data_IF_354047520329
#
_entry.id   IF_354047520329
#
_cell.length_a   1.000
_cell.length_b   1.000
_cell.length_c   1.000
_cell.angle_alpha   90.00
_cell.angle_beta   90.00
_cell.angle_gamma   90.00
#
_symmetry.space_group_name_H-M   'P 1'
#
loop_
_entity.id
_entity.type
_entity.pdbx_description
1 polymer ?
#
# COMPACT_ATOMS: atom_id res chain seq x y z
N UNK A 1 -29.34 23.49 -12.93
CA UNK A 1 -29.26 22.47 -13.89
C UNK A 1 -28.57 21.39 -12.86
N UNK A 2 -29.39 20.22 -12.64
CA UNK A 2 -28.58 19.27 -11.74
C UNK A 2 -27.85 18.70 -12.34
N UNK A 3 -26.43 18.70 -12.12
CA UNK A 3 -25.16 18.05 -12.83
C UNK A 3 -25.22 16.66 -12.62
N UNK A 4 -26.26 15.85 -13.27
CA UNK A 4 -25.84 14.35 -13.29
C UNK A 4 -24.14 14.07 -13.03
N UNK A 5 -24.30 13.16 -11.78
CA UNK A 5 -22.85 12.78 -11.26
C UNK A 5 -22.62 11.83 -12.61
N UNK A 6 -21.65 11.97 -13.41
CA UNK A 6 -21.60 10.93 -14.53
C UNK A 6 -20.27 9.57 -13.69
N UNK A 7 -21.03 8.58 -13.28
CA UNK A 7 -20.72 7.96 -12.49
C UNK A 7 -19.46 6.42 -13.70
N UNK A 8 -19.08 6.98 -13.49
CA UNK A 8 -17.77 5.88 -14.28
C UNK A 8 -17.49 4.61 -13.36
N UNK A 9 -17.59 3.49 -14.78
CA UNK A 9 -16.89 2.13 -15.18
C UNK A 9 -15.82 1.41 -14.98
N UNK A 10 -15.62 0.09 -14.56
CA UNK A 10 -14.28 -0.07 -14.57
C UNK A 10 -13.57 -0.02 -15.86
N UNK A 11 -14.46 -0.51 -16.80
CA UNK A 11 -13.30 0.04 -18.32
C UNK A 11 -13.35 1.29 -18.28
N UNK A 12 -13.52 2.18 -17.85
CA UNK A 12 -13.34 3.59 -18.61
C UNK A 12 -12.26 3.84 -17.85
N UNK A 13 -11.68 3.30 -17.23
CA UNK A 13 -9.96 3.33 -15.97
C UNK A 13 -9.51 2.08 -16.88
N UNK A 14 -9.20 1.29 -18.08
CA UNK A 14 -8.71 0.64 -18.67
C UNK A 14 -8.34 1.26 -20.19
N UNK A 15 -6.97 1.05 -20.31
CA UNK A 15 -6.45 1.60 -21.25
C UNK A 15 -6.53 -0.11 -22.90
N UNK A 16 -6.09 0.74 -24.04
CA UNK A 16 -6.27 -0.91 -25.37
C UNK A 16 -5.35 -1.17 -25.46
N UNK A 17 -4.58 -1.05 -24.30
CA UNK A 17 -2.91 -1.90 -24.39
C UNK A 17 -3.07 -2.89 -24.16
N UNK A 18 -2.27 -4.30 -24.78
CA UNK A 18 -2.56 -5.55 -24.61
C UNK A 18 -1.80 -5.86 -23.23
N UNK A 19 -1.86 -6.64 -22.19
CA UNK A 19 -1.43 -6.89 -21.17
C UNK A 19 -0.08 -7.88 -21.46
N UNK A 20 0.97 -7.55 -20.66
CA UNK A 20 2.22 -8.24 -21.06
C UNK A 20 2.52 -9.26 -19.95
N UNK A 21 2.32 -9.13 -18.60
CA UNK A 21 2.24 -10.32 -17.75
C UNK A 21 2.27 -11.45 -18.16
N UNK A 22 3.29 -12.40 -17.66
CA UNK A 22 3.04 -13.71 -17.73
C UNK A 22 1.37 -14.33 -17.18
N UNK A 23 1.01 -15.63 -18.63
CA UNK A 23 -0.18 -16.28 -17.91
C UNK A 23 -0.32 -16.79 -16.71
N UNK A 24 -1.23 -16.33 -15.59
CA UNK A 24 -1.30 -16.93 -14.45
C UNK A 24 -0.33 -16.03 -13.41
N UNK A 25 -0.28 -14.99 -13.90
CA UNK A 25 0.39 -13.79 -13.04
C UNK A 25 -0.45 -12.84 -12.34
N UNK A 26 0.13 -13.19 -10.34
CA UNK A 26 -1.07 -12.56 -9.77
C UNK A 26 -1.42 -11.01 -9.91
N UNK A 27 -0.21 -10.02 -10.75
CA UNK A 27 -0.54 -8.75 -11.25
C UNK A 27 -1.93 -8.93 -12.01
N UNK A 28 -2.47 -9.76 -12.98
CA UNK A 28 -3.39 -9.56 -13.77
C UNK A 28 -4.86 -9.02 -12.47
N UNK A 29 -5.08 -9.86 -11.67
CA UNK A 29 -6.18 -9.87 -10.82
C UNK A 29 -5.91 -8.77 -9.75
N UNK A 30 -4.66 -8.35 -9.51
CA UNK A 30 -4.79 -6.71 -8.70
C UNK A 30 -4.98 -5.73 -9.87
N UNK A 31 -4.52 -5.52 -11.10
CA UNK A 31 -4.92 -4.77 -12.08
C UNK A 31 -6.61 -4.66 -12.15
N UNK A 32 -7.34 -5.60 -12.19
CA UNK A 32 -8.24 -5.91 -12.30
C UNK A 32 -9.31 -5.26 -11.00
N UNK A 33 -8.91 -5.26 -9.97
CA UNK A 33 -9.13 -4.80 -8.87
C UNK A 33 -8.84 -3.66 -8.49
N UNK A 34 -7.97 -2.78 -9.24
CA UNK A 34 -7.77 -1.42 -9.10
C UNK A 34 -8.77 -0.55 -10.08
N UNK A 35 -8.81 -1.32 -11.36
CA UNK A 35 -10.33 -0.73 -12.26
C UNK A 35 -11.68 -0.68 -11.10
N UNK A 36 -11.56 -1.63 -10.69
CA UNK A 36 -13.13 -1.61 -9.93
C UNK A 36 -12.92 -0.29 -8.75
N UNK A 37 -12.15 -0.79 -8.02
CA UNK A 37 -11.86 0.53 -6.83
C UNK A 37 -11.85 1.77 -7.15
N UNK A 38 -11.28 2.32 -8.53
CA UNK A 38 -11.52 3.55 -9.16
C UNK A 38 -12.34 3.73 -9.67
N UNK A 39 -13.37 2.81 -10.29
CA UNK A 39 -14.89 3.22 -10.31
C UNK A 39 -15.76 3.27 -8.90
N UNK A 40 -15.34 2.64 -7.81
CA UNK A 40 -16.01 2.83 -6.76
C UNK A 40 -15.79 4.17 -5.91
N UNK A 41 -14.63 4.26 -6.24
CA UNK A 41 -14.24 6.17 -5.74
C UNK A 41 -14.77 6.88 -6.71
N UNK A 42 -14.96 6.91 -7.97
CA UNK A 42 -15.93 7.54 -8.49
C UNK A 42 -14.29 8.87 -9.14
N UNK A 43 -13.79 8.79 -9.06
CA UNK A 43 -12.69 9.91 -9.58
C UNK A 43 -12.70 9.99 -10.98
N UNK A 44 -12.67 10.93 -11.43
CA UNK A 44 -12.55 10.70 -13.52
C UNK A 44 -11.07 10.35 -13.46
N UNK A 45 -11.06 9.95 -14.59
CA UNK A 45 -9.94 9.26 -15.09
C UNK A 45 -8.56 10.62 -15.24
N UNK A 46 -9.35 11.82 -15.74
CA UNK A 46 -8.28 12.46 -16.15
C UNK A 46 -7.62 13.49 -14.94
N UNK A 47 -8.32 12.96 -13.51
CA UNK A 47 -8.00 13.75 -12.24
C UNK A 47 -7.30 12.29 -11.32
N UNK A 48 -6.87 11.70 -12.12
CA UNK A 48 -6.31 10.68 -11.36
C UNK A 48 -4.79 10.13 -12.05
N UNK A 49 -3.54 10.20 -11.70
CA UNK A 49 -2.15 9.89 -11.85
C UNK A 49 -1.70 8.40 -11.11
N UNK A 50 -1.45 8.00 -11.77
CA UNK A 50 -0.92 6.25 -11.87
C UNK A 50 0.94 6.21 -12.35
N UNK A 51 1.48 5.96 -10.78
CA UNK A 51 3.35 6.42 -11.53
C UNK A 51 3.80 5.21 -10.67
N UNK A 52 4.64 4.97 -11.30
CA UNK A 52 5.19 3.38 -11.09
C UNK A 52 6.82 3.81 -10.80
N UNK A 53 7.30 3.05 -10.19
CA UNK A 53 9.08 2.54 -9.99
C UNK A 53 9.58 1.16 -11.22
N UNK A 54 10.56 0.94 -10.95
CA UNK A 54 10.59 -0.68 -11.75
C UNK A 54 10.27 -1.68 -11.73
N UNK A 55 9.87 -2.83 -12.11
CA UNK A 55 9.84 -4.43 -12.38
C UNK A 55 8.49 -4.64 -12.67
N UNK A 56 7.98 -5.79 -12.83
CA UNK A 56 6.76 -6.46 -13.59
C UNK A 56 5.32 -5.29 -13.05
N UNK A 57 5.41 -5.61 -11.74
CA UNK A 57 4.05 -4.46 -11.36
C UNK A 57 4.35 -2.92 -12.21
N UNK A 58 5.36 -2.58 -12.41
CA UNK A 58 5.61 -1.25 -12.56
C UNK A 58 4.86 -1.05 -14.40
N UNK A 59 4.64 -2.21 -14.80
CA UNK A 59 4.20 -1.76 -16.37
C UNK A 59 2.13 -1.26 -15.75
N UNK A 60 2.31 -1.66 -14.84
CA UNK A 60 0.88 -0.77 -14.73
C UNK A 60 0.15 0.55 -15.44
N UNK A 61 0.84 1.39 -15.48
CA UNK A 61 0.40 2.62 -15.93
C UNK A 61 -0.08 2.37 -17.61
N UNK A 62 0.66 1.63 -18.20
CA UNK A 62 0.12 1.04 -19.76
C UNK A 62 -1.04 0.90 -19.68
N UNK A 63 -1.61 0.16 -18.79
CA UNK A 63 -2.80 -0.64 -18.94
C UNK A 63 -3.79 0.20 -18.05
N UNK A 64 -3.51 1.35 -17.69
CA UNK A 64 -4.32 2.30 -17.25
C UNK A 64 -4.88 3.74 -17.93
N UNK A 65 -6.12 3.82 -18.28
CA UNK A 65 -6.65 5.07 -19.19
C UNK A 65 -6.60 6.11 -18.33
N UNK A 66 -5.60 6.67 -17.19
CA UNK A 66 -5.51 7.74 -16.88
C UNK A 66 -3.97 8.24 -16.97
N UNK A 67 -3.64 9.71 -16.86
CA UNK A 67 -2.10 10.06 -16.67
C UNK A 67 -1.08 9.22 -15.87
N UNK A 68 -0.51 9.09 -16.49
CA UNK A 68 0.56 7.61 -16.08
C UNK A 68 2.08 7.45 -16.36
N UNK A 69 3.20 7.08 -15.42
CA UNK A 69 4.28 7.01 -16.47
C UNK A 69 4.76 6.21 -15.47
N UNK A 70 6.12 5.29 -15.72
CA UNK A 70 6.84 5.14 -14.92
C UNK A 70 8.12 5.81 -14.70
N UNK A 71 9.21 5.43 -13.76
CA UNK A 71 10.29 6.38 -13.19
C UNK A 71 11.51 5.11 -13.18
N UNK A 72 11.99 5.94 -12.15
CA UNK A 72 13.51 4.97 -12.15
C UNK A 72 13.67 4.30 -11.23
N UNK A 73 14.10 3.02 -10.93
CA UNK A 73 13.93 2.06 -9.77
C UNK A 73 14.57 2.71 -8.14
N UNK A 74 13.17 2.18 -7.57
CA UNK A 74 13.26 2.85 -6.33
C UNK A 74 13.32 4.47 -6.06
N UNK A 75 12.64 5.25 -6.97
CA UNK A 75 12.27 6.65 -6.92
C UNK A 75 11.28 6.79 -7.19
N UNK A 76 9.85 6.04 -7.13
CA UNK A 76 8.78 6.68 -7.64
C UNK A 76 8.17 7.28 -6.54
N UNK A 77 8.27 6.79 -4.90
CA UNK A 77 7.76 7.43 -3.93
C UNK A 77 8.12 9.15 -4.26
N UNK A 78 9.63 9.46 -3.94
CA UNK A 78 9.63 10.88 -4.66
C UNK A 78 9.18 11.03 -5.57
N UNK A 79 8.88 10.41 -6.33
CA UNK A 79 8.58 11.54 -7.93
C UNK A 79 7.26 11.41 -7.41
N UNK A 80 6.09 10.59 -7.15
CA UNK A 80 4.67 10.82 -6.73
C UNK A 80 5.09 11.76 -5.59
N UNK A 81 5.36 12.07 -4.38
CA UNK A 81 5.67 12.81 -3.50
C UNK A 81 5.09 14.47 -4.75
N UNK A 82 6.44 14.66 -5.45
CA UNK A 82 6.50 15.96 -6.26
C UNK A 82 5.05 16.15 -7.20
N UNK A 83 4.81 14.90 -7.28
CA UNK A 83 3.12 15.14 -8.53
C UNK A 83 2.21 15.46 -7.59
N UNK A 84 2.09 15.33 -6.39
CA UNK A 84 1.12 15.50 -5.38
C UNK A 84 1.42 16.85 -4.71
N UNK A 85 2.44 17.19 -4.58
CA UNK A 85 2.69 18.56 -4.24
C UNK A 85 2.31 19.33 -4.99
N UNK A 86 2.87 19.33 -6.04
CA UNK A 86 2.28 20.12 -7.36
C UNK A 86 0.65 20.04 -7.94
N UNK A 87 0.53 19.59 -7.82
CA UNK A 87 -1.04 19.27 -8.20
C UNK A 87 -1.95 18.55 -6.94
N UNK A 88 -2.18 19.16 -5.87
CA UNK A 88 -2.81 18.26 -4.83
C UNK A 88 -4.43 17.92 -4.88
N UNK A 89 -5.18 18.53 -6.49
CA UNK A 89 -6.23 18.25 -6.54
C UNK A 89 -6.46 16.59 -7.28
N UNK A 90 -5.18 16.28 -7.91
CA UNK A 90 -4.65 14.64 -8.46
C UNK A 90 -4.98 13.65 -7.13
N UNK A 91 -5.84 12.48 -7.81
CA UNK A 91 -5.66 11.26 -6.92
C UNK A 91 -4.35 10.77 -7.68
N UNK A 92 -3.46 10.32 -6.76
CA UNK A 92 -1.96 10.06 -7.21
C UNK A 92 -1.72 8.46 -6.80
N UNK A 93 -1.76 7.61 -7.12
CA UNK A 93 -2.20 5.84 -7.45
C UNK A 93 -0.02 5.63 -7.72
N UNK A 94 0.45 5.44 -6.49
CA UNK A 94 1.98 5.03 -6.58
C UNK A 94 1.75 3.32 -6.39
N UNK A 95 2.52 2.70 -7.30
CA UNK A 95 2.70 1.04 -8.42
C UNK A 95 4.21 0.58 -7.87
N UNK A 96 4.44 0.35 -7.20
CA UNK A 96 5.29 -0.60 -7.17
C UNK A 96 5.51 -2.44 -6.35
N UNK A 97 6.98 -2.46 -6.59
CA UNK A 97 7.36 -4.03 -6.55
C UNK A 97 8.00 -3.93 -5.19
N UNK A 98 8.09 -5.60 -4.47
CA UNK A 98 8.70 -5.60 -3.11
C UNK A 98 10.49 -5.03 -2.94
N UNK A 99 10.82 -5.53 -4.14
CA UNK A 99 12.69 -5.02 -4.40
C UNK A 99 12.45 -3.42 -4.51
N UNK A 100 11.68 -3.55 -5.61
CA UNK A 100 11.44 -1.63 -5.79
C UNK A 100 11.60 -0.36 -4.43
N UNK A 101 10.26 -1.08 -4.25
CA UNK A 101 10.25 -0.31 -2.30
C UNK A 101 10.86 -0.27 -1.59
N UNK A 102 11.95 -1.36 -1.33
CA UNK A 102 11.95 -1.82 -0.12
C UNK A 102 13.55 -2.02 -0.16
N UNK A 103 14.25 -2.18 -1.22
CA UNK A 103 15.82 -2.12 -1.45
C UNK A 103 16.09 -0.36 -1.40
N UNK A 104 16.30 -0.06 -2.66
CA UNK A 104 16.72 1.20 -3.10
C UNK A 104 16.03 1.89 -2.80
N UNK A 105 14.44 1.97 -3.01
CA UNK A 105 13.26 2.71 -2.68
C UNK A 105 13.15 2.85 -1.09
N UNK A 106 13.72 2.12 0.06
CA UNK A 106 13.25 2.49 1.13
C UNK A 106 13.25 3.75 1.82
N UNK A 107 14.23 4.40 1.48
CA UNK A 107 14.57 5.95 2.14
C UNK A 107 13.17 7.19 1.70
N UNK A 108 12.89 6.53 0.32
CA UNK A 108 11.81 7.18 -0.25
C UNK A 108 10.67 7.17 0.35
N UNK A 109 10.28 5.45 0.62
CA UNK A 109 9.14 5.51 1.15
C UNK A 109 8.59 5.14 2.22
N UNK A 110 9.77 5.45 2.98
CA UNK A 110 9.74 5.71 4.85
C UNK A 110 9.36 7.42 4.68
N UNK A 111 9.79 7.99 4.14
CA UNK A 111 9.60 9.67 4.15
C UNK A 111 8.48 9.90 3.07
N UNK A 112 7.90 9.41 2.61
CA UNK A 112 6.65 9.67 2.13
C UNK A 112 5.74 9.10 3.07
N UNK A 113 6.03 7.84 3.68
CA UNK A 113 4.69 7.67 4.61
C UNK A 113 4.97 8.44 6.50
N UNK A 114 5.99 8.46 6.63
CA UNK A 114 6.02 9.61 7.61
C UNK A 114 5.34 10.94 7.88
N UNK A 115 5.48 11.69 6.27
CA UNK A 115 5.13 12.95 5.98
C UNK A 115 3.70 13.03 5.72
N UNK A 116 2.96 11.69 5.55
CA UNK A 116 1.65 11.50 5.49
C UNK A 116 1.13 12.28 3.77
N UNK A 117 1.62 11.97 3.20
CA UNK A 117 1.89 12.66 1.36
C UNK A 117 0.67 11.83 1.58
N UNK A 118 -0.64 13.03 0.82
CA UNK A 118 -1.76 11.67 0.18
C UNK A 118 -1.19 11.02 -1.18
N UNK A 119 -1.00 10.11 -0.89
CA UNK A 119 -0.85 9.18 -2.09
C UNK A 119 -1.40 7.69 -1.52
N UNK A 120 -1.86 7.10 -3.01
CA UNK A 120 -2.38 5.09 -2.89
C UNK A 120 -0.92 4.68 -3.12
N UNK A 121 -1.07 3.69 -1.89
CA UNK A 121 0.95 3.17 -2.07
C UNK A 121 -0.04 1.51 -2.08
N UNK A 122 0.15 1.34 -3.52
CA UNK A 122 0.13 -0.28 -3.94
C UNK A 122 1.51 -0.62 -3.95
N UNK A 123 1.60 -1.82 -3.34
CA UNK A 123 3.01 -2.54 -2.89
C UNK A 123 2.42 -4.52 -3.21
N UNK A 124 2.92 -4.62 -4.52
CA UNK A 124 2.79 -5.80 -5.10
C UNK A 124 4.16 -6.68 -4.26
N UNK A 125 3.70 -7.37 -3.60
CA UNK A 125 4.89 -8.62 -2.89
C UNK A 125 4.37 -10.09 -3.43
N UNK A 126 5.71 -9.96 -4.23
CA UNK A 126 5.91 -11.67 -4.94
C UNK A 126 6.74 -12.21 -4.31
N UNK A 127 8.14 -11.59 -3.00
CA UNK A 127 9.26 -11.92 -2.58
C UNK A 127 10.04 -12.50 -3.49
N UNK A 128 10.09 -11.82 -5.01
CA UNK A 128 11.63 -11.83 -6.05
C UNK A 128 11.57 -10.91 -6.97
N UNK A 129 13.07 -10.70 -7.32
CA UNK A 129 12.73 -10.03 -8.97
C UNK A 129 12.62 -10.17 -10.37
N UNK A 130 11.12 -11.01 -9.92
CA UNK A 130 10.78 -11.28 -11.23
C UNK A 130 11.34 -10.35 -12.90
N UNK A 131 11.05 -9.33 -12.80
CA UNK A 131 11.73 -8.89 -14.21
C UNK A 131 13.05 -9.08 -14.80
N UNK A 132 13.85 -9.30 -13.89
CA UNK A 132 15.21 -9.37 -13.60
C UNK A 132 15.78 -11.14 -13.62
N UNK A 133 14.55 -11.84 -13.71
CA UNK A 133 14.90 -13.04 -13.96
C UNK A 133 14.99 -13.89 -12.64
N UNK A 134 14.88 -13.71 -11.56
CA UNK A 134 14.67 -14.21 -9.97
C UNK A 134 15.85 -14.24 -9.22
N UNK A 135 15.92 -13.06 -8.78
CA UNK A 135 16.94 -12.45 -7.81
C UNK A 135 16.26 -12.37 -6.68
N UNK A 136 16.62 -12.85 -5.16
CA UNK A 136 15.91 -12.54 -4.39
C UNK A 136 15.73 -10.95 -3.96
N UNK A 137 14.47 -10.67 -3.26
CA UNK A 137 14.19 -9.77 -3.13
C UNK A 137 14.35 -9.10 -1.57
N UNK A 138 14.01 -8.01 -1.03
CA UNK A 138 14.42 -7.70 0.45
C UNK A 138 13.29 -8.27 1.41
N UNK A 139 12.06 -8.92 0.63
CA UNK A 139 11.01 -10.04 0.94
C UNK A 139 11.24 -11.12 1.47
N UNK A 140 12.33 -11.71 0.53
CA UNK A 140 12.47 -12.92 0.05
C UNK A 140 13.07 -13.79 1.60
N UNK A 141 12.34 -15.11 1.83
CA UNK A 141 12.74 -15.58 3.35
C UNK A 141 14.51 -16.03 3.40
N UNK A 142 14.55 -16.20 4.69
CA UNK A 142 16.31 -17.04 4.96
C UNK A 142 16.05 -17.95 4.06
N UNK A 143 17.42 -18.36 3.67
CA UNK A 143 17.89 -19.27 2.62
C UNK A 143 17.40 -19.62 1.68
N UNK A 144 16.31 -18.43 0.98
CA UNK A 144 15.60 -18.91 -0.61
C UNK A 144 16.96 -18.64 -1.31
N UNK A 145 17.00 -19.88 -2.12
CA UNK A 145 18.23 -20.57 -3.23
C UNK A 145 17.24 -19.91 -4.55
N UNK A 146 18.31 -19.12 -5.04
CA UNK A 146 18.19 -18.35 -6.54
C UNK A 146 19.40 -18.66 -7.69
N UNK A 147 19.40 -18.31 -8.57
CA UNK A 147 20.58 -18.89 -9.57
C UNK A 147 21.88 -18.08 -8.88
N UNK A 148 21.26 -16.21 -8.60
CA UNK A 148 22.16 -15.21 -7.82
C UNK A 148 23.17 -15.50 -6.46
N UNK A 149 21.93 -16.52 -5.88
CA UNK A 149 22.24 -17.25 -4.63
C UNK A 149 22.16 -18.72 -4.33
N UNK A 150 22.85 -19.01 -4.79
CA UNK A 150 22.92 -20.76 -5.23
C UNK A 150 23.09 -21.29 -3.80
N UNK A 151 23.31 -20.90 -2.60
CA UNK A 151 23.79 -21.17 -0.86
C UNK A 151 22.43 -20.91 -0.32
N UNK A 152 21.50 -20.03 -0.74
CA UNK A 152 20.24 -19.35 -0.04
C UNK A 152 20.96 -17.86 0.50
N UNK A 153 19.65 -17.70 0.74
CA UNK A 153 20.16 -15.98 1.61
C UNK A 153 20.08 -16.07 2.79
N UNK A 154 20.92 -15.22 3.55
CA UNK A 154 21.23 -15.40 5.12
C UNK A 154 20.86 -13.85 5.65
N UNK A 155 19.54 -12.90 4.66
CA UNK A 155 19.28 -12.14 5.37
C UNK A 155 17.82 -12.56 5.86
N UNK A 156 17.20 -11.59 6.94
CA UNK A 156 16.13 -11.94 7.39
C UNK A 156 15.06 -10.48 6.16
N UNK A 157 13.93 -11.30 6.17
CA UNK A 157 12.90 -10.34 5.51
C UNK A 157 12.50 -9.20 5.99
N UNK A 158 12.61 -8.07 5.24
CA UNK A 158 11.79 -7.24 5.98
C UNK A 158 10.09 -8.04 5.71
N UNK A 159 9.25 -7.15 6.35
CA UNK A 159 7.73 -7.09 6.48
C UNK A 159 7.31 -5.55 6.60
N UNK A 160 6.40 -5.54 5.16
CA UNK A 160 6.21 -4.27 4.62
C UNK A 160 5.63 -3.36 6.16
N UNK A 161 4.62 -4.14 6.43
CA UNK A 161 3.90 -3.23 7.82
C UNK A 161 5.06 -2.85 8.70
N UNK A 162 5.66 -3.77 9.28
CA UNK A 162 6.80 -3.36 10.21
C UNK A 162 7.06 -1.84 9.98
N UNK A 163 7.64 -1.85 8.51
CA UNK A 163 8.47 -0.42 7.76
C UNK A 163 7.83 0.60 8.17
N UNK A 164 6.01 0.14 7.57
CA UNK A 164 5.09 1.40 7.17
C UNK A 164 4.36 1.95 8.60
N UNK A 165 4.22 1.15 9.57
CA UNK A 165 3.90 1.22 11.09
C UNK A 165 4.99 1.79 11.83
N UNK A 166 6.06 1.57 11.55
CA UNK A 166 7.34 2.17 11.99
C UNK A 166 7.80 3.44 11.84
N UNK A 167 7.51 3.99 10.71
CA UNK A 167 7.49 4.87 9.84
C UNK A 167 6.32 6.22 10.11
N UNK A 168 5.60 5.26 11.10
CA UNK A 168 4.17 6.20 11.74
C UNK A 168 3.42 6.42 10.69
N UNK A 169 3.09 5.64 9.35
CA UNK A 169 2.21 5.10 8.80
C UNK A 169 0.51 5.41 9.48
N UNK A 170 -0.13 6.20 8.96
CA UNK A 170 -1.52 6.03 9.42
C UNK A 170 -2.60 5.26 8.95
N UNK A 171 -2.25 4.85 7.74
CA UNK A 171 -3.08 3.59 6.92
C UNK A 171 -2.14 2.53 6.60
N UNK A 172 -2.75 1.16 6.90
CA UNK A 172 -1.81 -0.17 6.55
C UNK A 172 -3.39 -1.33 6.31
N UNK A 173 -3.27 -1.58 4.72
CA UNK A 173 -3.80 -2.69 4.53
C UNK A 173 -2.91 -4.10 3.79
N UNK A 174 -3.64 -5.25 4.35
CA UNK A 174 -3.02 -6.18 3.31
C UNK A 174 -4.23 -7.02 2.74
N UNK A 175 -3.84 -7.56 1.54
CA UNK A 175 -5.04 -8.75 1.10
C UNK A 175 -4.07 -9.55 -0.14
N UNK A 176 -4.32 -10.49 -0.90
CA UNK A 176 -4.18 -11.26 -1.49
C UNK A 176 -4.54 -11.25 -2.95
N UNK A 177 -3.74 -11.68 -4.32
CA UNK A 177 -4.49 -11.63 -5.49
C UNK A 177 -5.40 -12.74 -5.94
N UNK A 178 -5.69 -13.60 -4.91
CA UNK A 178 -6.60 -14.58 -5.35
C UNK A 178 -8.37 -14.66 -4.41
N UNK A 179 -8.16 -12.83 -3.75
CA UNK A 179 -9.24 -12.72 -3.41
C UNK A 179 -9.84 -11.27 -3.69
N UNK A 180 -10.34 -11.35 -5.18
CA UNK A 180 -10.73 -10.06 -5.75
C UNK A 180 -11.54 -9.04 -4.79
N UNK A 181 -12.93 -9.88 -3.83
CA UNK A 181 -13.54 -9.16 -3.67
C UNK A 181 -13.14 -8.30 -2.47
N UNK A 182 -12.35 -8.53 -1.14
CA UNK A 182 -11.17 -8.21 -0.32
C UNK A 182 -10.03 -7.21 -0.61
N UNK A 183 -9.66 -7.89 -1.90
CA UNK A 183 -8.69 -6.94 -2.72
C UNK A 183 -9.07 -5.46 -2.91
N UNK A 184 -10.34 -5.72 -3.86
CA UNK A 184 -11.14 -4.46 -4.34
C UNK A 184 -11.26 -3.81 -3.39
N UNK A 185 -12.11 -4.53 -1.79
CA UNK A 185 -12.14 -3.43 -0.74
C UNK A 185 -11.00 -2.59 0.27
N UNK A 186 -10.16 -3.34 -0.09
CA UNK A 186 -9.18 -2.57 0.83
C UNK A 186 -8.07 -1.99 0.10
N UNK A 187 -8.14 -1.64 -1.65
CA UNK A 187 -7.94 -0.64 -2.76
C UNK A 187 -8.72 0.61 -2.34
N UNK A 188 -10.22 0.22 -2.47
CA UNK A 188 -11.29 0.97 -1.71
C UNK A 188 -10.93 2.14 -0.89
N UNK A 189 -11.08 1.29 0.13
CA UNK A 189 -10.69 2.14 1.62
C UNK A 189 -9.33 3.07 1.32
N UNK A 190 -8.23 2.19 1.27
CA UNK A 190 -6.97 2.81 0.77
C UNK A 190 -7.18 4.14 0.11
N UNK A 191 -8.10 4.20 -1.67
CA UNK A 191 -8.07 5.30 -1.91
C UNK A 191 -9.38 6.47 -1.09
N UNK A 192 -10.11 5.97 -0.24
CA UNK A 192 -10.91 7.33 0.64
C UNK A 192 -9.94 7.50 1.86
N UNK A 193 -9.09 6.84 1.95
CA UNK A 193 -7.75 7.48 3.34
C UNK A 193 -7.66 8.61 3.00
N UNK A 194 -7.26 9.57 4.00
CA UNK A 194 -6.56 11.08 3.59
C UNK A 194 -5.22 10.88 4.38
N UNK A 195 -3.85 10.50 3.26
CA UNK A 195 -2.87 10.95 3.47
C UNK A 195 -2.03 9.53 2.73
N UNK A 196 -1.19 9.13 3.05
CA UNK A 196 -0.13 8.18 2.52
C UNK A 196 -1.02 6.59 3.47
N UNK A 197 -1.55 5.86 1.90
CA UNK A 197 -2.01 4.49 2.69
C UNK A 197 -1.05 4.22 1.49
N UNK A 198 -1.20 2.80 2.57
CA UNK A 198 0.38 1.40 2.25
C UNK A 198 -0.62 0.23 2.35
N UNK A 199 -1.33 -0.36 0.61
CA UNK A 199 -2.14 -1.49 0.78
C UNK A 199 -0.81 -2.20 0.22
N UNK A 200 -0.61 -4.05 0.65
CA UNK A 200 0.52 -4.48 0.62
C UNK A 200 -0.65 -5.86 -0.30
N UNK A 201 -0.10 -6.11 -1.68
CA UNK A 201 -0.97 -7.07 -2.21
C UNK A 201 0.11 -8.64 -2.30
N UNK A 202 -0.11 -9.84 -1.65
CA UNK A 202 0.75 -10.31 -1.84
C UNK A 202 -0.13 -11.51 -2.68
N UNK A 203 1.26 -11.78 -4.04
CA UNK A 203 1.11 -11.60 -5.36
C UNK A 203 1.86 -12.61 -5.92
N UNK A 204 1.62 -14.17 -6.46
CA UNK A 204 2.23 -14.98 -7.44
C UNK A 204 2.56 -14.71 -8.28
N UNK A 205 3.84 -15.22 -8.58
CA UNK A 205 5.10 -14.54 -9.78
C UNK A 205 5.36 -16.27 -10.27
N UNK A 206 4.19 -16.75 -11.05
CA UNK A 206 4.40 -18.32 -11.67
C UNK A 206 5.66 -18.88 -12.24
N UNK A 207 6.69 -18.17 -12.40
CA UNK A 207 7.86 -18.42 -13.36
C UNK A 207 9.01 -18.27 -11.98
N UNK A 208 9.20 -17.15 -11.46
CA UNK A 208 10.88 -17.45 -10.89
C UNK A 208 10.26 -17.79 -8.81
N UNK A 209 9.19 -17.62 -8.46
CA UNK A 209 8.51 -17.84 -7.80
C UNK A 209 6.94 -18.42 -6.60
N UNK A 210 7.12 -19.57 -7.88
CA UNK A 210 5.86 -20.00 -8.18
C UNK A 210 5.15 -20.96 -6.71
N UNK A 211 4.27 -20.04 -5.89
CA UNK A 211 3.68 -20.99 -5.33
C UNK A 211 3.85 -20.24 -3.27
N UNK A 212 4.44 -19.28 -4.00
CA UNK A 212 5.03 -18.63 -2.35
C UNK A 212 4.00 -18.43 -1.39
N UNK A 213 3.02 -17.86 -1.33
CA UNK A 213 1.98 -17.87 -0.68
C UNK A 213 1.02 -19.23 -0.61
N UNK A 214 1.22 -20.06 -1.36
CA UNK A 214 0.15 -21.26 -1.61
C UNK A 214 -0.31 -21.86 0.37
N UNK A 215 0.08 -21.30 1.24
CA UNK A 215 -0.11 -21.57 2.60
C UNK A 215 -0.96 -20.52 3.14
N UNK A 216 -1.35 -19.86 2.34
CA UNK A 216 -2.45 -19.05 3.00
C UNK A 216 -3.88 -18.31 1.45
N UNK A 217 -2.99 -18.74 0.55
CA UNK A 217 -3.84 -19.15 -0.72
C UNK A 217 -4.51 -20.26 -1.49
N UNK A 218 -4.16 -21.45 -0.66
CA UNK A 218 -5.23 -22.88 -1.09
C UNK A 218 -5.77 -22.83 0.08
N UNK A 219 -7.12 -22.74 -0.80
CA UNK A 219 -8.66 -23.12 -0.03
C UNK A 219 -9.06 -24.24 1.26
N UNK A 220 -7.73 -24.98 1.06
CA UNK A 220 -7.97 -26.02 2.29
C UNK A 220 -7.32 -25.17 3.41
N UNK A 221 -6.58 -24.71 3.57
CA UNK A 221 -5.89 -23.98 4.97
C UNK A 221 -6.24 -22.49 5.23
N UNK A 222 -6.64 -21.95 3.73
CA UNK A 222 -7.04 -20.23 3.71
C UNK A 222 -7.67 -19.62 5.32
N UNK A 223 -8.83 -20.71 5.24
CA UNK A 223 -9.27 -20.10 6.29
C UNK A 223 -8.64 -20.26 7.95
N UNK A 224 -8.06 -20.99 8.14
CA UNK A 224 -7.01 -21.55 8.87
C UNK A 224 -5.67 -20.53 9.17
N UNK A 225 -5.46 -19.98 8.19
CA UNK A 225 -4.17 -19.37 7.98
C UNK A 225 -4.46 -18.13 7.99
N UNK A 226 -5.40 -17.58 7.81
CA UNK A 226 -5.82 -16.03 7.32
C UNK A 226 -7.17 -15.44 8.16
N UNK A 227 -6.84 -14.18 8.97
CA UNK A 227 -7.94 -13.37 9.62
C UNK A 227 -8.40 -12.10 9.04
N UNK A 228 -9.77 -12.17 8.43
CA UNK A 228 -9.64 -10.61 7.22
C UNK A 228 -10.25 -9.83 8.53
N UNK A 229 -9.92 -8.76 8.83
CA UNK A 229 -9.88 -7.26 9.88
C UNK A 229 -10.80 -6.51 9.30
N UNK A 230 -11.41 -6.52 9.83
CA UNK A 230 -12.87 -5.27 10.04
C UNK A 230 -12.99 -4.80 10.64
N UNK A 231 -12.99 -3.03 11.04
CA UNK A 231 -13.51 -2.24 12.30
C UNK A 231 -14.86 -2.57 12.90
N UNK A 232 -14.59 -2.49 14.18
CA UNK A 232 -15.87 -2.73 15.02
C UNK A 232 -15.83 -4.55 14.96
N UNK A 233 -15.59 -5.24 14.12
CA UNK A 233 -15.78 -6.71 14.20
C UNK A 233 -14.74 -7.36 15.25
N UNK A 234 -15.27 -8.79 15.88
CA UNK A 234 -14.57 -9.63 16.61
C UNK A 234 -13.66 -9.96 15.65
N UNK A 235 -12.09 -10.65 16.04
CA UNK A 235 -11.29 -11.16 15.60
C UNK A 235 -11.45 -12.74 15.52
N UNK A 236 -12.46 -12.83 14.90
CA UNK A 236 -12.67 -14.74 14.67
C UNK A 236 -12.34 -14.77 13.53
N UNK A 237 -11.75 -16.01 13.72
CA UNK A 237 -11.53 -16.75 12.18
C UNK A 237 -11.06 -18.66 12.18
N UNK A 238 -11.23 -18.99 11.56
CA UNK A 238 -11.03 -20.45 11.32
C UNK A 238 -12.18 -20.93 10.24
N UNK A 239 -11.96 -22.55 9.78
CA UNK A 239 -13.03 -22.78 8.58
C UNK A 239 -14.30 -23.02 9.41
N UNK A 240 -14.31 -22.83 10.71
CA UNK A 240 -15.76 -23.30 11.52
C UNK A 240 -15.95 -22.10 12.55
N UNK A 241 -15.41 -20.65 12.52
CA UNK A 241 -15.38 -19.53 12.81
C UNK A 241 -15.13 -19.76 14.06
N UNK A 242 -14.42 -20.82 14.66
CA UNK A 242 -13.85 -21.42 16.13
C UNK A 242 -12.28 -20.68 16.78
N UNK A 243 -11.90 -20.22 16.05
CA UNK A 243 -10.58 -19.42 16.60
C UNK A 243 -10.45 -18.16 16.49
N UNK A 244 -10.29 -17.50 17.88
CA UNK A 244 -10.03 -16.23 17.96
C UNK A 244 -8.86 -15.58 18.54
N UNK A 245 -8.53 -14.35 18.34
CA UNK A 245 -7.45 -13.86 18.81
C UNK A 245 -7.56 -13.06 19.91
N UNK A 246 -6.59 -13.21 21.29
CA UNK A 246 -6.68 -12.47 22.14
C UNK A 246 -5.88 -11.99 22.94
N UNK A 247 -5.25 -11.24 23.61
CA UNK A 247 -4.37 -10.91 24.87
C UNK A 247 -3.89 -11.62 25.76
N UNK A 248 -2.77 -12.18 26.27
CA UNK A 248 -2.33 -13.28 27.08
C UNK A 248 -1.35 -12.02 27.56
N UNK A 249 -1.17 -10.78 28.56
CA UNK A 249 -0.36 -10.29 29.61
C UNK A 249 -0.14 -9.22 28.00
N UNK A 250 0.91 -8.99 27.07
CA UNK A 250 1.53 -8.45 26.01
C UNK A 250 1.42 -9.06 24.84
N UNK A 251 1.28 -10.19 24.89
CA UNK A 251 1.28 -11.10 23.94
C UNK A 251 0.24 -11.48 23.05
N UNK A 252 -0.42 -11.20 21.65
CA UNK A 252 -1.45 -11.34 20.54
C UNK A 252 -1.48 -12.91 20.89
N UNK A 253 -2.24 -13.82 20.85
CA UNK A 253 -2.37 -15.49 21.39
C UNK A 253 -3.69 -15.08 20.27
N UNK A 254 -3.35 -16.46 19.34
CA UNK A 254 -4.52 -17.36 18.91
C UNK A 254 -5.21 -18.64 19.80
N UNK A 255 -6.43 -18.67 20.03
CA UNK A 255 -7.24 -19.48 21.03
C UNK A 255 -8.25 -20.32 20.29
N UNK A 256 -8.72 -21.28 20.73
CA UNK A 256 -9.91 -22.00 20.30
C UNK A 256 -11.27 -21.87 21.31
N UNK A 257 -12.23 -20.83 20.63
CA UNK A 257 -13.34 -20.39 21.48
C UNK A 257 -14.38 -21.42 21.94
N UNK A 258 -14.22 -21.71 23.30
CA UNK A 258 -14.49 -22.70 24.07
C UNK A 258 -13.86 -23.83 24.82
N UNK A 259 -12.58 -23.38 24.47
CA UNK A 259 -11.73 -23.97 24.95
C UNK A 259 -10.54 -23.57 26.16
N UNK A 260 -9.84 -24.28 27.18
CA UNK A 260 -8.92 -23.39 27.95
C UNK A 260 -9.75 -22.17 28.95
N UNK A 261 -10.20 -22.11 29.13
CA UNK A 261 -11.56 -21.26 29.36
C UNK A 261 -11.64 -19.71 28.45
N UNK A 262 -11.22 -19.59 27.44
CA UNK A 262 -11.17 -18.83 26.43
C UNK A 262 -13.07 -18.80 25.72
N UNK A 263 -13.72 -17.98 25.98
CA UNK A 263 -14.76 -17.30 25.35
C UNK A 263 -14.94 -16.66 24.36
N UNK A 264 -15.99 -16.52 23.55
CA UNK A 264 -16.31 -15.33 22.82
C UNK A 264 -16.04 -14.07 23.47
N UNK A 265 -16.67 -13.59 24.13
CA UNK A 265 -16.07 -12.35 25.16
C UNK A 265 -14.63 -11.64 25.18
N UNK A 266 -13.65 -12.45 25.34
CA UNK A 266 -12.32 -12.34 25.67
C UNK A 266 -11.94 -12.38 23.99
N UNK A 267 -12.66 -12.36 23.33
CA UNK A 267 -11.94 -12.04 21.81
C UNK A 267 -11.74 -10.58 21.14
N UNK A 268 -10.49 -10.41 20.80
CA UNK A 268 -10.82 -9.09 20.80
C UNK A 268 -11.81 -8.16 19.66
N UNK A 269 -11.78 -7.33 19.52
CA UNK A 269 -12.50 -6.24 18.40
C UNK A 269 -11.67 -5.19 17.83
N UNK A 270 -11.08 -5.86 16.69
CA UNK A 270 -10.28 -4.50 15.86
C UNK A 270 -10.96 -3.26 15.56
N UNK A 271 -10.41 -2.68 16.26
CA UNK A 271 -10.24 -1.27 16.08
C UNK A 271 -8.74 -0.50 14.83
N UNK A 272 -9.58 -0.13 13.96
CA UNK A 272 -8.38 0.13 12.49
C UNK A 272 -7.94 1.83 13.07
N UNK A 273 -8.80 2.42 13.84
CA UNK A 273 -8.95 4.03 14.35
C UNK A 273 -8.18 4.22 15.28
N UNK A 274 -8.07 3.24 16.06
CA UNK A 274 -6.78 3.44 17.39
C UNK A 274 -5.18 3.91 17.24
N UNK A 275 -5.41 5.55 17.95
CA UNK A 275 -4.21 6.03 17.87
C UNK A 275 -2.88 5.42 17.90
N UNK A 276 -3.00 4.65 19.18
CA UNK A 276 -1.75 3.79 19.80
C UNK A 276 -1.72 2.77 18.47
N UNK A 277 -0.56 2.73 17.93
CA UNK A 277 -0.18 1.29 17.05
C UNK A 277 0.19 0.29 17.30
N UNK A 278 -0.05 0.01 18.57
CA UNK A 278 1.14 -1.46 19.26
C UNK A 278 -0.07 -2.35 19.00
N UNK A 279 -1.14 -2.42 19.11
CA UNK A 279 -2.25 -3.68 18.30
C UNK A 279 -1.79 -3.93 16.87
N UNK A 280 -1.67 -3.05 16.27
CA UNK A 280 -1.89 -2.45 14.76
C UNK A 280 -0.19 -3.75 14.20
N UNK A 281 0.97 -3.16 15.11
CA UNK A 281 1.42 -3.42 14.81
C UNK A 281 1.98 -5.19 15.15
N UNK A 282 1.60 -5.22 16.52
CA UNK A 282 1.30 -6.95 16.52
C UNK A 282 0.37 -7.94 15.63
N UNK A 283 -0.85 -7.33 15.20
CA UNK A 283 -1.38 -8.02 14.41
C UNK A 283 -0.83 -8.06 12.63
N UNK A 284 0.18 -6.84 12.48
CA UNK A 284 0.76 -7.17 11.34
C UNK A 284 1.92 -7.92 10.93
N UNK A 285 2.54 -8.40 12.57
CA UNK A 285 3.71 -8.94 12.18
C UNK A 285 3.30 -10.17 12.92
N UNK A 286 2.18 -10.86 12.84
CA UNK A 286 2.00 -12.35 13.23
C UNK A 286 2.32 -13.09 11.69
N UNK A 287 2.76 -14.24 12.43
CA UNK A 287 3.80 -15.11 11.82
C UNK A 287 3.61 -16.65 12.57
N UNK A 288 4.43 -17.19 11.69
CA UNK A 288 4.23 -19.11 12.39
C UNK A 288 3.20 -19.55 12.36
N UNK A 289 2.53 -19.96 13.90
CA UNK A 289 1.07 -20.78 14.01
C UNK A 289 0.18 -19.87 13.74
N UNK A 290 0.47 -18.62 13.76
CA UNK A 290 -0.89 -17.26 13.82
C UNK A 290 -1.16 -17.36 12.12
N UNK A 291 -2.26 -16.62 12.55
CA UNK A 291 -3.17 -16.19 10.89
C UNK A 291 -2.43 -15.28 10.53
N UNK A 292 -2.38 -14.87 9.10
CA UNK A 292 -1.51 -13.78 8.56
C UNK A 292 -3.08 -12.78 8.53
N UNK A 293 -2.86 -11.75 8.92
CA UNK A 293 -3.84 -10.29 8.88
C UNK A 293 -3.87 -9.78 7.58
N UNK A 294 -5.29 -9.94 7.05
CA UNK A 294 -5.72 -8.81 6.16
C UNK A 294 -6.83 -8.49 6.16
N UNK A 295 -7.00 -7.47 5.27
CA UNK A 295 -8.33 -6.06 5.51
C UNK A 295 -7.23 -5.27 5.61
N UNK A 296 -8.10 -4.45 5.99
CA UNK A 296 -7.55 -2.81 6.56
C UNK A 296 -6.94 -2.84 8.06
N UNK A 297 -5.76 -2.98 9.03
CA UNK A 297 -5.10 -3.45 9.54
C UNK A 297 -5.14 -1.91 10.55
N UNK A 298 -4.94 -0.98 9.48
CA UNK A 298 -4.93 0.46 10.26
C UNK A 298 -5.23 1.43 9.22
N UNK A 299 -6.52 2.60 10.26
CA UNK A 299 -6.65 3.38 9.17
C UNK A 299 -7.37 4.84 10.35
N UNK A 300 -6.10 5.81 10.42
CA UNK A 300 -5.78 6.50 11.55
C UNK A 300 -5.57 8.19 10.51
N UNK A 301 -6.66 8.99 10.95
CA UNK A 301 -6.84 10.40 10.32
C UNK A 301 -5.68 10.80 10.68
N UNK A 302 -5.10 12.06 10.28
CA UNK A 302 -3.99 12.69 10.23
C UNK A 302 -3.78 13.91 9.35
N UNK A 303 -3.24 15.33 9.71
CA UNK A 303 -2.88 15.91 8.89
C UNK A 303 -1.65 15.86 7.72
N UNK A 304 -1.47 16.08 6.52
CA UNK A 304 -1.13 15.65 5.40
C UNK A 304 0.22 16.85 5.09
N UNK A 305 0.83 16.17 4.81
CA UNK A 305 2.13 17.26 4.42
C UNK A 305 1.81 18.12 2.99
N UNK A 306 1.39 17.75 2.11
CA UNK A 306 0.81 18.63 1.15
C UNK A 306 -0.23 19.64 1.52
N UNK A 307 -1.15 19.35 2.08
CA UNK A 307 -1.89 20.15 2.10
C UNK A 307 -1.31 21.62 3.46
N UNK A 308 -0.37 20.91 4.00
CA UNK A 308 -0.02 21.97 5.12
C UNK A 308 1.06 22.82 4.41
N UNK A 309 2.16 22.57 3.38
CA UNK A 309 2.88 23.17 2.50
C UNK A 309 2.08 24.13 1.98
N UNK A 310 0.69 23.66 1.20
CA UNK A 310 -0.14 24.69 0.48
C UNK A 310 -1.10 25.62 1.44
N UNK A 311 -1.44 25.41 2.76
CA UNK A 311 -1.59 25.95 3.66
C UNK A 311 -0.65 27.57 4.02
N UNK A 312 0.56 27.44 4.48
CA UNK A 312 1.71 27.84 4.65
C UNK A 312 1.87 28.47 3.83
N UNK A 313 2.30 28.72 2.23
CA UNK A 313 2.53 29.11 0.96
C UNK A 313 1.04 30.36 1.37
N UNK A 314 0.05 30.07 1.08
CA UNK A 314 -1.36 30.73 1.36
C UNK A 314 -0.80 31.64 2.59
N UNK A 315 -0.96 31.24 3.43
CA UNK A 315 -0.85 32.19 4.74
C UNK A 315 0.55 33.59 4.49
N UNK A 316 1.48 33.06 4.16
CA UNK A 316 2.44 33.69 3.87
C UNK A 316 2.35 34.63 2.42
N UNK A 317 1.78 34.21 1.36
CA UNK A 317 1.08 35.23 0.22
C UNK A 317 -0.05 36.25 1.10
N UNK A 318 -0.59 36.11 1.84
CA UNK A 318 -1.69 36.90 2.04
C UNK A 318 -1.06 37.68 3.17
N UNK A 319 0.05 37.40 4.16
CA UNK A 319 0.82 38.48 4.81
C UNK A 319 1.41 39.15 3.57
N UNK A 320 1.53 39.31 2.34
CA UNK A 320 2.27 39.83 1.45
C UNK A 320 1.99 39.94 0.08
N UNK A 321 0.59 40.45 0.31
CA UNK A 321 -0.17 40.74 -1.14
C UNK A 321 -0.03 41.37 -2.49
N UNK A 322 1.40 42.14 -2.48
CA UNK A 322 2.31 43.36 -3.20
C UNK A 322 3.54 42.99 -3.50
N UNK A 323 3.41 41.27 -3.84
CA UNK A 323 5.67 41.41 -4.81
C UNK A 323 5.39 41.71 -5.64
N UNK A 324 6.05 42.74 -6.76
CA UNK A 324 6.14 42.65 -7.48
C UNK A 324 7.85 42.00 -7.74
N UNK A 325 8.19 41.83 -8.86
CA UNK A 325 9.16 41.30 -9.18
C UNK A 325 10.65 41.72 -8.86
N UNK A 326 10.54 43.17 -9.12
CA UNK A 326 11.69 44.25 -8.63
C UNK A 326 12.26 44.35 -7.01
N UNK A 327 10.80 44.18 -6.29
CA UNK A 327 10.96 44.21 -4.78
C UNK A 327 11.82 42.97 -4.55
N UNK A 328 11.45 42.09 -5.01
CA UNK A 328 11.98 40.77 -4.73
C UNK A 328 13.77 40.58 -5.01
N UNK A 329 14.07 41.18 -6.51
CA UNK A 329 15.56 41.64 -6.69
C UNK A 329 16.22 42.62 -5.88
N UNK A 330 16.00 43.55 -5.60
CA UNK A 330 16.08 44.30 -4.99
C UNK A 330 16.16 43.97 -3.53
N UNK A 331 15.82 43.03 -2.94
CA UNK A 331 15.44 42.49 -1.50
C UNK A 331 16.77 42.00 -1.05
N UNK A 332 17.35 42.50 -0.23
CA UNK A 332 19.13 42.25 0.53
C UNK A 332 20.22 43.34 -0.29
N UNK A 333 21.21 42.96 0.18
CA UNK A 333 22.61 43.36 -0.47
C UNK A 333 22.62 43.62 -1.63
N UNK A 334 22.42 45.05 -2.42
CA UNK A 334 22.63 45.43 -3.38
C UNK A 334 23.26 46.38 -3.70
N UNK A 335 24.27 46.54 -4.79
CA UNK A 335 25.58 47.30 -5.41
C UNK A 335 25.24 47.87 -6.46
N UNK A 336 25.45 49.26 -7.18
CA UNK A 336 25.56 50.07 -8.96
C UNK A 336 26.93 49.07 -8.98
N UNK A 337 27.07 48.75 -10.20
CA UNK A 337 27.85 48.69 -10.95
C UNK A 337 28.34 49.86 -11.76
N UNK A 338 29.09 50.97 -11.48
CA UNK A 338 29.45 52.53 -12.25
C UNK A 338 30.05 51.69 -13.47
#
# INVERSE_FOLDING_TARGET
>A
MTTEETKFQPKDYKSDQYVRWCPGCGDHAVLNCLHKAMAEVGVAPHNMAVISGIGCSSRLPYYMNTYGFHTIHGRVAAIATGVKTARPDLSVWLITGDGDCLAIGGNHFIHAVRRNIDLNIVLFNNKIYGLTKGQYSPTSDRGFVSKSSPYGTVEDPFVPAELALGARGNFFARSIDVDLKNTTEVLTASARHKGASVTEVLVNCVIFNDGIHKGIVDKAYRADRTIFLRHGEKMVYGANMDKGLVLDGLKLKSVTIGQDGYTMDDVLVHDAHEKDNTLHMMLAMMSGDMPIALGVIRDVEGPTYDEAVHQQIEEVQAKNPTRKLHDLLMKGEIWEVK
#
